data_IF_193664138564
#
_entry.id   IF_193664138564
#
_cell.length_a   1.000
_cell.length_b   1.000
_cell.length_c   1.000
_cell.angle_alpha   90.00
_cell.angle_beta   90.00
_cell.angle_gamma   90.00
#
_symmetry.space_group_name_H-M   'P 1'
#
loop_
_entity.id
_entity.type
_entity.pdbx_description
1 polymer ?
#
# COMPACT_ATOMS: atom_id res chain seq x y z
N UNK A 1 -16.02 -0.67 7.01
CA UNK A 1 -14.38 -0.82 7.72
C UNK A 1 -13.66 -0.38 6.62
N UNK A 2 -12.91 0.54 5.98
CA UNK A 2 -11.86 0.91 5.46
C UNK A 2 -10.14 0.66 5.54
N UNK A 3 -9.99 -0.18 4.86
CA UNK A 3 -8.57 -0.83 5.42
C UNK A 3 -7.36 -0.11 4.48
N UNK A 4 -6.85 0.70 5.04
CA UNK A 4 -5.90 1.89 4.35
C UNK A 4 -4.76 0.75 5.20
N UNK A 5 -3.74 1.52 4.46
CA UNK A 5 -1.81 1.08 4.66
C UNK A 5 -1.55 2.48 5.25
N UNK A 6 -0.67 2.23 5.93
CA UNK A 6 -0.02 4.13 6.38
C UNK A 6 1.39 3.19 6.29
N UNK A 7 2.14 3.93 5.94
CA UNK A 7 3.81 4.23 5.50
C UNK A 7 4.40 5.97 5.45
N UNK A 8 5.51 5.50 6.40
CA UNK A 8 6.66 6.57 6.16
C UNK A 8 7.06 7.02 4.61
N UNK A 9 7.37 8.20 4.34
CA UNK A 9 7.82 8.36 2.75
C UNK A 9 9.11 9.08 3.65
N UNK A 10 10.44 8.51 3.10
CA UNK A 10 11.88 8.83 3.27
C UNK A 10 12.37 9.74 1.92
N UNK A 11 11.57 9.40 1.03
CA UNK A 11 12.54 10.26 -0.24
C UNK A 11 11.31 10.94 -0.99
N UNK A 12 11.69 12.02 -1.36
CA UNK A 12 10.71 12.77 -2.45
C UNK A 12 10.14 11.72 -3.67
N UNK A 13 8.97 11.62 -4.26
CA UNK A 13 8.61 10.95 -4.78
C UNK A 13 9.33 10.60 -6.68
N UNK A 14 9.67 11.95 -6.83
CA UNK A 14 10.61 11.78 -8.10
C UNK A 14 11.93 11.42 -7.76
N UNK A 15 12.57 10.56 -6.33
CA UNK A 15 13.57 10.00 -6.32
C UNK A 15 13.69 8.57 -5.97
N UNK A 16 12.29 7.92 -6.17
CA UNK A 16 12.30 5.99 -5.74
C UNK A 16 12.63 5.74 -7.33
N UNK A 17 13.63 5.00 -7.40
CA UNK A 17 13.52 3.98 -8.12
C UNK A 17 12.81 2.97 -9.00
N UNK A 18 12.38 2.29 -7.83
CA UNK A 18 10.84 1.40 -8.12
C UNK A 18 9.86 1.98 -7.49
N UNK A 19 8.72 1.37 -8.69
CA UNK A 19 7.27 1.56 -8.48
C UNK A 19 6.74 0.53 -7.46
N UNK A 20 7.21 0.39 -6.36
CA UNK A 20 6.79 0.02 -4.91
C UNK A 20 4.87 0.91 -4.42
N UNK A 21 4.53 -0.10 -3.83
CA UNK A 21 3.28 0.60 -3.17
C UNK A 21 3.42 2.01 -2.61
N UNK A 22 4.12 2.59 -1.87
CA UNK A 22 4.55 3.77 -1.28
C UNK A 22 4.82 4.59 -2.48
N UNK A 23 5.51 4.36 -3.31
CA UNK A 23 5.81 5.51 -4.80
C UNK A 23 4.62 5.40 -5.32
N UNK A 24 3.75 4.53 -5.54
CA UNK A 24 3.05 4.61 -6.75
C UNK A 24 1.85 5.86 -5.78
N UNK A 25 1.50 5.69 -4.56
CA UNK A 25 0.67 6.27 -3.80
C UNK A 25 0.96 7.83 -3.70
N UNK A 26 2.48 8.14 -3.31
CA UNK A 26 3.72 9.05 -3.08
C UNK A 26 3.30 9.88 -4.63
N UNK A 27 3.37 9.49 -5.67
CA UNK A 27 3.50 9.92 -7.39
C UNK A 27 1.96 10.29 -7.60
N UNK A 28 1.06 9.58 -6.89
CA UNK A 28 -0.61 10.00 -7.20
C UNK A 28 -0.94 11.06 -6.39
N UNK A 29 -0.26 11.91 -4.86
CA UNK A 29 -0.70 12.63 -4.57
C UNK A 29 0.00 13.86 -5.23
N UNK A 30 1.22 13.17 -5.57
CA UNK A 30 2.21 14.77 -6.14
C UNK A 30 0.94 15.02 -7.32
N UNK A 31 0.55 14.20 -8.04
CA UNK A 31 0.14 14.64 -9.69
C UNK A 31 -1.42 15.67 -9.14
N UNK A 32 -2.35 15.02 -7.97
CA UNK A 32 -2.76 15.53 -7.16
C UNK A 32 -2.91 17.39 -6.89
N UNK A 33 -1.85 17.19 -6.89
CA UNK A 33 -1.07 18.57 -6.37
C UNK A 33 -0.57 18.96 -4.60
N UNK A 34 -1.25 17.36 -4.02
CA UNK A 34 -0.80 17.03 -2.80
C UNK A 34 0.62 17.02 -2.32
N UNK A 35 1.17 18.06 -1.61
CA UNK A 35 2.53 18.07 -1.06
C UNK A 35 2.67 16.85 -0.11
N UNK A 36 4.48 16.55 -0.80
CA UNK A 36 4.35 14.60 -0.18
C UNK A 36 5.78 15.33 0.56
N UNK A 37 6.18 15.47 1.46
CA UNK A 37 7.74 16.00 2.77
C UNK A 37 8.31 14.30 2.63
N UNK A 38 9.56 14.13 2.60
CA UNK A 38 10.26 13.27 3.22
C UNK A 38 9.92 13.30 4.64
N UNK A 39 9.65 12.01 5.54
CA UNK A 39 9.18 12.25 6.70
C UNK A 39 7.82 12.01 6.58
N UNK A 40 7.02 12.49 6.14
CA UNK A 40 5.48 12.61 5.96
C UNK A 40 4.99 11.23 5.89
N UNK A 41 4.09 10.42 7.12
CA UNK A 41 2.83 9.25 6.81
C UNK A 41 2.10 9.57 5.61
N UNK A 42 2.05 8.96 4.82
CA UNK A 42 1.03 8.38 3.58
C UNK A 42 -0.14 7.58 3.49
N UNK A 43 -1.31 7.48 3.76
CA UNK A 43 -2.45 6.85 3.56
C UNK A 43 -2.61 6.36 2.41
N UNK A 44 -2.87 4.90 1.80
CA UNK A 44 -3.07 4.54 0.63
C UNK A 44 -3.73 3.28 0.70
N UNK A 45 -4.91 2.89 -0.24
CA UNK A 45 -5.23 1.53 -0.45
C UNK A 45 -4.85 0.22 -1.41
N UNK A 46 -4.26 -0.80 -1.38
CA UNK A 46 -3.82 -1.63 -2.92
C UNK A 46 -5.87 -1.27 -3.27
N UNK A 47 -6.13 -1.47 -4.53
CA UNK A 47 -7.16 -1.26 -5.12
C UNK A 47 -7.20 -2.51 -6.08
N UNK A 48 -6.42 -2.46 -7.05
CA UNK A 48 -6.47 -3.53 -7.90
C UNK A 48 -4.88 -4.01 -8.24
N UNK A 49 -4.16 -5.04 -7.20
CA UNK A 49 -3.05 -5.36 -7.25
C UNK A 49 -2.26 -6.10 -8.58
N UNK A 50 -3.11 -6.66 -9.19
CA UNK A 50 -2.63 -6.85 -10.19
C UNK A 50 -3.07 -6.38 -11.69
N UNK A 51 -3.18 -5.34 -11.67
CA UNK A 51 -2.93 -3.93 -12.55
C UNK A 51 -1.71 -4.13 -13.61
N UNK A 52 -2.28 -4.04 -15.06
CA UNK A 52 -1.43 -4.12 -15.80
C UNK A 52 -0.42 -2.79 -15.96
N UNK A 53 -0.69 -2.24 -15.59
CA UNK A 53 -0.27 -0.58 -15.20
C UNK A 53 0.22 -0.44 -13.35
N UNK A 54 1.19 -0.28 -13.33
CA UNK A 54 1.51 -0.45 -11.84
C UNK A 54 0.81 0.93 -11.04
N UNK A 55 0.47 2.20 -11.49
CA UNK A 55 -0.29 3.00 -11.42
C UNK A 55 -1.50 3.07 -10.46
N UNK A 56 -2.07 2.26 -11.25
CA UNK A 56 -3.36 1.60 -10.71
C UNK A 56 -3.88 0.73 -10.03
N UNK A 57 -2.72 0.10 -9.24
CA UNK A 57 -2.62 -1.09 -8.52
C UNK A 57 -2.84 -0.13 -6.96
N UNK A 58 -2.84 0.75 -7.01
CA UNK A 58 -2.73 1.55 -5.43
C UNK A 58 -3.53 2.51 -5.60
N UNK A 59 -4.15 3.42 -4.69
CA UNK A 59 -5.15 4.38 -4.06
C UNK A 59 -4.52 5.53 -2.95
N UNK A 60 -3.76 6.73 -2.92
CA UNK A 60 -3.87 7.23 -1.82
C UNK A 60 -5.14 7.68 -1.50
N UNK A 61 -5.09 7.92 -0.20
CA UNK A 61 -6.28 8.63 0.44
C UNK A 61 -5.56 10.37 0.91
N UNK A 62 -6.19 11.23 -0.14
CA UNK A 62 -6.49 12.20 0.44
C UNK A 62 -7.68 12.62 1.05
N UNK A 63 -7.66 13.80 2.06
CA UNK A 63 -8.86 14.39 2.27
C UNK A 63 -10.57 14.27 1.87
N UNK A 64 -11.25 13.94 2.45
CA UNK A 64 -12.97 13.66 2.07
C UNK A 64 -13.26 12.71 0.73
N UNK A 65 -11.46 12.25 0.31
CA UNK A 65 -12.00 10.76 -0.55
C UNK A 65 -12.66 9.94 -0.03
N UNK A 66 -14.17 9.44 -0.71
CA UNK A 66 -15.00 8.52 -0.37
C UNK A 66 -14.69 7.41 0.03
N UNK A 67 -15.68 6.38 -0.31
CA UNK A 67 -14.82 5.10 -0.06
C UNK A 67 -14.13 4.76 -1.10
N UNK A 68 -12.75 4.20 -1.27
CA UNK A 68 -11.49 3.81 -2.05
C UNK A 68 -12.75 2.26 -1.79
N UNK A 69 -12.70 1.64 -2.92
CA UNK A 69 -12.31 0.10 -2.86
C UNK A 69 -11.34 -0.61 -2.88
N UNK A 70 -11.39 -1.75 -2.06
CA UNK A 70 -9.95 -2.46 -1.56
C UNK A 70 -10.01 -3.90 -2.44
N UNK A 71 -8.55 -4.09 -2.90
CA UNK A 71 -8.18 -5.85 -3.15
C UNK A 71 -8.44 -6.52 -2.33
N UNK A 72 -10.15 -7.26 -1.28
CA UNK A 72 -9.64 -7.99 -0.47
C UNK A 72 -8.92 -8.72 -0.86
N UNK A 73 -8.38 -9.48 -1.61
CA UNK A 73 -7.83 -10.83 -2.32
C UNK A 73 -6.44 -10.45 -1.63
N UNK A 74 -5.81 -9.03 -2.16
CA UNK A 74 -4.08 -8.47 -1.57
C UNK A 74 -4.47 -8.30 0.21
N UNK A 75 -5.42 -7.76 0.62
CA UNK A 75 -4.95 -7.66 2.11
C UNK A 75 -5.06 -9.63 2.46
N UNK A 76 -6.21 -10.02 2.12
CA UNK A 76 -6.14 -11.67 2.57
C UNK A 76 -4.29 -12.23 2.66
N UNK A 77 -3.85 -12.24 1.67
CA UNK A 77 -3.03 -12.26 1.10
C UNK A 77 -1.64 -11.22 2.16
N UNK A 78 -1.50 -10.58 2.51
CA UNK A 78 -1.08 -9.79 3.78
C UNK A 78 -0.77 -10.19 5.05
N UNK A 79 -2.36 -10.64 5.08
CA UNK A 79 -2.57 -11.72 6.81
C UNK A 79 -1.73 -12.59 6.77
N UNK A 80 -2.49 -13.38 5.76
CA UNK A 80 -1.80 -14.90 5.56
C UNK A 80 0.05 -15.05 5.91
N UNK A 81 0.82 -13.94 5.01
CA UNK A 81 1.78 -13.42 5.40
C UNK A 81 2.41 -13.24 6.98
N UNK A 82 1.61 -12.54 7.61
CA UNK A 82 1.84 -11.89 8.53
C UNK A 82 1.51 -13.05 9.54
N UNK A 83 0.56 -14.14 10.17
CA UNK A 83 0.34 -15.33 10.56
C UNK A 83 1.90 -16.14 10.13
N UNK A 84 2.53 -16.32 9.49
CA UNK A 84 3.38 -17.31 8.61
C UNK A 84 4.92 -16.55 9.54
N UNK A 85 4.73 -15.36 9.30
CA UNK A 85 5.91 -14.95 10.38
C UNK A 85 5.49 -15.27 11.66
N UNK A 86 4.45 -15.36 12.38
CA UNK A 86 3.94 -14.87 13.76
C UNK A 86 4.27 -16.39 14.16
N UNK A 87 3.72 -17.54 13.51
CA UNK A 87 3.98 -18.77 13.91
C UNK A 87 5.39 -19.58 13.05
N UNK A 88 6.42 -18.99 12.03
CA UNK A 88 7.23 -19.79 12.09
C UNK A 88 8.18 -19.96 13.45
N UNK A 89 8.23 -19.40 14.68
CA UNK A 89 8.78 -19.73 15.65
C UNK A 89 8.54 -21.09 16.64
N UNK A 90 6.67 -21.54 16.15
CA UNK A 90 6.60 -22.38 16.41
C UNK A 90 6.51 -23.80 15.49
N UNK A 91 7.06 -23.53 14.35
CA UNK A 91 7.42 -24.78 13.48
C UNK A 91 6.30 -25.30 13.04
N UNK A 92 5.10 -25.07 13.16
CA UNK A 92 3.95 -25.18 12.42
C UNK A 92 3.95 -24.89 11.14
N UNK A 93 4.14 -26.18 10.69
CA UNK A 93 3.95 -26.78 8.57
C UNK A 93 2.51 -26.02 8.15
N UNK A 94 1.80 -25.58 7.43
CA UNK A 94 0.76 -25.60 6.91
C UNK A 94 0.80 -27.13 6.20
N UNK A 95 -0.14 -27.98 6.70
CA UNK A 95 -0.98 -28.60 5.90
C UNK A 95 -0.86 -28.33 4.92
N UNK A 96 -1.32 -29.01 3.45
CA UNK A 96 -1.37 -28.91 1.97
C UNK A 96 -2.87 -29.53 1.84
#
# INVERSE_FOLDING_TARGET
MNCSLQRGVTLPPEHYRHATQTNIAAKELQRRGVPVQPGETIHYVISVSKAALPEDRVRAVAGGDGTIASDIDAYVKLIQKAVLVLLAPLRVKCAK
#
